data_IF_368293233537
#
_entry.id   IF_368293233537
#
_cell.length_a   1.000
_cell.length_b   1.000
_cell.length_c   1.000
_cell.angle_alpha   90.00
_cell.angle_beta   90.00
_cell.angle_gamma   90.00
#
_symmetry.space_group_name_H-M   'P 1'
#
loop_
_entity.id
_entity.type
_entity.pdbx_description
1 polymer ?
#
# COMPACT_ATOMS: atom_id res chain seq x y z
N UNK A 1 12.82 7.77 -0.89
CA UNK A 1 12.26 6.50 -1.30
C UNK A 1 11.06 5.94 -2.26
N UNK A 2 11.09 6.20 -3.32
CA UNK A 2 10.08 6.34 -4.42
C UNK A 2 11.11 6.09 -5.94
N UNK A 3 12.45 5.57 -5.75
CA UNK A 3 12.74 6.16 -7.44
C UNK A 3 12.94 4.77 -8.22
N UNK A 4 12.26 3.84 -7.35
CA UNK A 4 12.16 2.14 -8.20
C UNK A 4 10.75 2.21 -8.94
N UNK A 5 10.10 3.25 -8.63
CA UNK A 5 8.47 3.24 -9.46
C UNK A 5 8.74 4.46 -10.80
N UNK A 6 8.54 3.90 -11.85
CA UNK A 6 7.84 5.21 -13.12
C UNK A 6 9.18 6.09 -13.08
N UNK A 7 9.26 6.81 -14.09
CA UNK A 7 9.65 8.31 -14.42
C UNK A 7 9.14 9.45 -13.66
N UNK A 8 7.76 9.19 -13.79
CA UNK A 8 7.50 10.09 -13.06
C UNK A 8 6.30 9.41 -11.91
N UNK A 9 6.33 9.97 -10.72
CA UNK A 9 6.07 9.21 -9.16
C UNK A 9 5.07 10.00 -8.28
N UNK A 10 3.60 9.37 -8.23
CA UNK A 10 2.86 9.88 -7.49
C UNK A 10 2.52 8.84 -6.43
N UNK A 11 3.28 7.57 -6.15
CA UNK A 11 3.09 7.15 -5.14
C UNK A 11 3.43 7.45 -3.45
N UNK A 12 4.44 8.33 -3.30
CA UNK A 12 4.44 8.92 -2.01
C UNK A 12 3.35 9.78 -1.77
N UNK A 13 2.69 9.94 -2.37
CA UNK A 13 1.09 10.63 -1.97
C UNK A 13 0.33 9.92 -1.59
N UNK A 14 -0.02 8.37 -1.97
CA UNK A 14 -0.47 7.73 -1.68
C UNK A 14 -1.11 7.41 -0.02
N UNK A 15 -1.51 6.87 0.76
CA UNK A 15 -2.08 6.83 1.75
C UNK A 15 -2.08 5.44 2.15
N UNK A 16 -1.46 4.23 1.46
CA UNK A 16 -0.66 3.07 0.97
C UNK A 16 0.32 3.21 0.18
N UNK A 17 1.04 3.98 1.04
CA UNK A 17 2.67 4.32 0.22
C UNK A 17 3.26 3.23 0.84
N UNK A 18 3.32 2.74 1.82
CA UNK A 18 4.38 1.83 2.45
C UNK A 18 3.74 0.31 1.85
N UNK A 19 3.29 0.25 1.52
CA UNK A 19 2.83 -1.29 0.23
C UNK A 19 3.82 -1.21 -0.64
N UNK A 20 4.77 -0.40 -1.23
CA UNK A 20 5.90 -0.16 -2.14
C UNK A 20 6.82 -0.61 -1.50
N UNK A 21 7.19 -0.10 -0.20
CA UNK A 21 8.18 -0.46 0.36
C UNK A 21 8.12 -2.19 1.03
N UNK A 22 6.87 -2.51 1.17
CA UNK A 22 6.75 -3.95 1.87
C UNK A 22 6.46 -5.08 0.70
N UNK A 23 6.82 -4.38 -0.38
CA UNK A 23 7.21 -5.06 -1.68
C UNK A 23 8.45 -4.93 -2.48
N UNK A 24 9.34 -4.16 -2.16
CA UNK A 24 10.57 -4.29 -2.07
C UNK A 24 11.23 -5.22 -2.07
N UNK A 25 10.72 -5.00 -0.70
CA UNK A 25 11.25 -6.10 0.88
C UNK A 25 11.16 -7.65 0.60
N UNK A 26 10.06 -7.91 -0.29
CA UNK A 26 9.73 -9.44 -0.94
C UNK A 26 8.34 -9.46 -0.14
N UNK A 27 7.93 -8.66 0.50
CA UNK A 27 6.58 -9.13 1.64
C UNK A 27 5.08 -8.69 0.37
N UNK A 28 4.50 -9.80 0.62
CA UNK A 28 2.98 -9.77 -0.04
C UNK A 28 2.09 -8.48 1.35
N UNK A 29 1.67 -7.17 1.80
CA UNK A 29 0.85 -7.16 2.31
C UNK A 29 -0.65 -6.24 1.65
N UNK A 30 -2.11 -7.03 2.79
CA UNK A 30 -3.19 -6.33 2.51
C UNK A 30 -3.17 -5.33 3.64
N UNK A 31 -4.56 -4.73 3.96
CA UNK A 31 -5.16 -4.21 4.61
C UNK A 31 -5.86 -4.98 5.30
N UNK A 32 -6.33 -4.42 7.05
CA UNK A 32 -7.16 -5.03 8.20
C UNK A 32 -8.03 -3.87 8.17
N UNK A 33 -9.62 -3.69 7.92
CA UNK A 33 -9.76 -2.46 8.59
C UNK A 33 -9.90 -2.56 10.21
N UNK A 34 -9.74 -1.63 11.06
CA UNK A 34 -10.26 -1.71 12.58
C UNK A 34 -11.13 -2.04 13.08
N UNK A 35 -11.95 -1.70 12.24
CA UNK A 35 -13.58 -1.69 13.10
C UNK A 35 -14.10 -2.99 12.54
N UNK A 36 -14.24 -3.55 11.49
CA UNK A 36 -15.00 -3.91 10.83
C UNK A 36 -13.91 -5.58 10.86
N UNK A 37 -12.97 -6.09 10.84
CA UNK A 37 -12.02 -6.61 10.30
C UNK A 37 -11.78 -7.08 9.11
N UNK A 38 -12.28 -6.65 8.09
CA UNK A 38 -12.54 -6.47 7.31
C UNK A 38 -11.05 -6.41 6.68
N UNK A 39 -10.48 -7.43 5.41
CA UNK A 39 -9.53 -7.99 4.71
C UNK A 39 -9.48 -7.44 3.26
N UNK A 40 -8.44 -6.71 2.73
CA UNK A 40 -8.26 -6.08 1.12
C UNK A 40 -7.04 -6.79 0.64
N UNK A 41 -6.73 -6.95 -0.26
CA UNK A 41 -5.38 -6.99 -1.29
C UNK A 41 -6.01 -6.85 -2.64
N UNK A 42 -5.28 -6.19 -3.37
CA UNK A 42 -4.51 -4.52 -2.67
C UNK A 42 -4.50 -4.13 -1.61
N UNK A 43 -3.91 -3.84 -0.97
CA UNK A 43 -4.38 -2.64 0.28
C UNK A 43 -5.02 -1.58 -0.09
N UNK A 44 -6.35 -1.64 0.71
CA UNK A 44 -7.15 -0.33 0.62
C UNK A 44 -6.97 0.63 1.52
N UNK A 45 -7.36 1.97 1.71
CA UNK A 45 -6.82 3.36 2.70
C UNK A 45 -8.10 2.98 3.49
N UNK A 46 -9.33 2.97 2.78
CA UNK A 46 -10.63 3.34 3.27
C UNK A 46 -11.40 1.49 3.39
N UNK A 47 -12.75 1.55 3.99
CA UNK A 47 -12.84 0.51 3.70
C UNK A 47 -14.21 0.58 3.75
N UNK A 48 -14.98 -0.27 2.32
CA UNK A 48 -16.32 0.12 2.25
C UNK A 48 -17.15 -0.20 3.22
#
# INVERSE_FOLDING_TARGET
MFKWFGKVNYTPYTKVGDFARYLKNGYFMGSRCKACGATSFPPRADCA
#
